data_IF_788823661227
#
_entry.id   IF_788823661227
#
_cell.length_a   1.000
_cell.length_b   1.000
_cell.length_c   1.000
_cell.angle_alpha   90.00
_cell.angle_beta   90.00
_cell.angle_gamma   90.00
#
_symmetry.space_group_name_H-M   'P 1'
#
loop_
_entity.id
_entity.type
_entity.pdbx_description
1 polymer ?
#
# COMPACT_ATOMS: atom_id res chain seq x y z
N UNK A 1 -20.73 6.06 17.56
CA UNK A 1 -20.80 5.62 18.64
C UNK A 1 -22.07 4.00 18.83
N UNK A 2 -23.20 4.62 18.30
CA UNK A 2 -24.34 3.48 18.93
C UNK A 2 -23.99 2.21 17.69
N UNK A 3 -23.48 2.71 16.32
CA UNK A 3 -23.56 1.49 15.51
C UNK A 3 -22.19 0.50 16.07
N UNK A 4 -21.35 0.74 16.42
CA UNK A 4 -20.33 0.36 16.83
C UNK A 4 -20.53 -0.72 17.99
N UNK A 5 -21.59 -0.12 18.97
CA UNK A 5 -21.78 -0.82 20.38
C UNK A 5 -23.16 -2.10 20.06
N UNK A 6 -23.50 -2.04 18.91
CA UNK A 6 -24.91 -3.19 18.68
C UNK A 6 -24.43 -4.45 18.69
N UNK A 7 -23.23 -4.86 18.56
CA UNK A 7 -22.87 -5.92 18.27
C UNK A 7 -21.75 -6.85 19.68
N UNK A 8 -21.81 -5.51 20.92
CA UNK A 8 -21.50 -6.27 21.59
C UNK A 8 -22.61 -7.22 22.33
N UNK A 9 -21.82 -8.39 23.06
CA UNK A 9 -21.88 -9.66 23.81
C UNK A 9 -21.72 -10.74 22.96
N UNK A 10 -22.24 -10.60 21.36
CA UNK A 10 -21.91 -11.69 20.36
C UNK A 10 -20.44 -11.57 19.99
N UNK A 11 -20.18 -10.38 19.84
CA UNK A 11 -18.37 -10.30 19.30
C UNK A 11 -17.46 -9.90 20.25
N UNK A 12 -17.33 -9.64 21.31
CA UNK A 12 -16.95 -9.36 22.13
C UNK A 12 -15.19 -9.43 22.14
N UNK A 13 -15.21 -10.91 22.32
CA UNK A 13 -14.06 -11.83 22.73
C UNK A 13 -13.37 -12.02 21.12
N UNK A 14 -14.14 -11.51 20.18
CA UNK A 14 -13.23 -11.43 19.09
C UNK A 14 -12.99 -9.68 18.74
N UNK A 15 -13.57 -8.91 19.62
CA UNK A 15 -13.09 -7.35 19.29
C UNK A 15 -11.66 -7.27 20.50
N UNK A 16 -11.93 -8.22 21.31
CA UNK A 16 -10.09 -8.29 22.42
C UNK A 16 -9.47 -8.46 21.69
N UNK A 17 -9.56 -10.02 20.80
CA UNK A 17 -8.77 -10.69 20.03
C UNK A 17 -7.87 -9.62 18.91
N UNK A 18 -8.36 -8.76 18.24
CA UNK A 18 -8.21 -8.03 17.26
C UNK A 18 -7.69 -7.17 18.00
N UNK A 19 -7.83 -6.17 19.12
CA UNK A 19 -7.21 -5.51 20.62
C UNK A 19 -5.69 -5.65 20.46
N UNK A 20 -5.90 -7.01 20.88
CA UNK A 20 -4.54 -7.59 21.06
C UNK A 20 -3.34 -7.80 19.57
N UNK A 21 -4.01 -8.45 18.90
CA UNK A 21 -3.71 -8.40 17.40
C UNK A 21 -3.14 -7.57 16.86
N UNK A 22 -4.10 -5.64 16.82
CA UNK A 22 -3.57 -5.34 16.26
C UNK A 22 -2.30 -4.66 16.34
N UNK A 23 -1.46 -4.83 17.65
CA UNK A 23 -0.11 -4.32 17.77
C UNK A 23 0.99 -5.61 17.94
N UNK A 24 0.64 -6.48 18.30
CA UNK A 24 1.35 -7.97 18.26
C UNK A 24 1.07 -9.58 17.14
N UNK A 25 0.62 -8.94 16.56
CA UNK A 25 0.50 -9.88 15.10
C UNK A 25 1.79 -9.87 13.89
N UNK A 26 2.23 -11.04 14.65
CA UNK A 26 3.81 -11.27 13.50
C UNK A 26 2.99 -11.84 12.31
N UNK A 27 3.09 -11.17 11.35
CA UNK A 27 2.76 -11.71 9.53
C UNK A 27 3.24 -11.25 8.91
N UNK A 28 3.05 -11.26 7.29
CA UNK A 28 4.29 -11.09 6.17
C UNK A 28 3.40 -10.58 5.24
N UNK A 29 2.73 -9.18 5.35
CA UNK A 29 2.10 -8.61 4.20
C UNK A 29 2.72 -8.66 2.58
N UNK A 30 3.97 -7.91 2.89
CA UNK A 30 4.50 -8.04 1.42
C UNK A 30 5.95 -8.37 1.46
N UNK A 31 6.21 -9.57 2.23
CA UNK A 31 7.68 -10.38 2.02
C UNK A 31 8.45 -9.77 3.49
N UNK A 32 8.58 -8.66 4.08
CA UNK A 32 9.38 -8.98 5.42
C UNK A 32 8.06 -9.10 6.53
N UNK A 33 8.72 -9.61 7.46
CA UNK A 33 8.22 -10.18 8.33
C UNK A 33 7.31 -8.24 9.29
N UNK A 34 6.10 -7.97 9.43
CA UNK A 34 6.03 -6.76 10.38
C UNK A 34 5.00 -7.72 11.61
N UNK A 35 4.85 -5.95 12.18
CA UNK A 35 4.44 -6.68 13.63
C UNK A 35 3.08 -5.82 13.81
N UNK A 36 2.17 -6.23 14.04
CA UNK A 36 0.66 -5.22 14.18
C UNK A 36 0.09 -4.99 12.79
N UNK A 37 -1.01 -4.28 12.76
CA UNK A 37 -1.74 -4.29 11.86
C UNK A 37 -2.14 -2.88 11.73
N UNK A 38 -1.84 -1.85 12.61
CA UNK A 38 -2.28 -0.93 12.98
C UNK A 38 -2.04 0.35 11.60
N UNK A 39 -1.27 0.26 10.83
CA UNK A 39 -0.65 1.23 9.61
C UNK A 39 -2.17 0.91 8.58
N UNK A 40 -2.69 -0.25 8.53
CA UNK A 40 -3.58 -0.61 7.68
C UNK A 40 -4.82 -0.34 8.23
N UNK A 41 -5.18 0.27 9.31
CA UNK A 41 -6.71 0.30 9.64
C UNK A 41 -7.45 1.37 8.97
N UNK A 42 -6.93 2.51 8.59
CA UNK A 42 -7.95 3.24 7.85
C UNK A 42 -8.20 2.66 6.77
N UNK A 43 -7.48 1.65 5.83
CA UNK A 43 -7.72 1.50 4.80
C UNK A 43 -8.63 -0.03 4.17
N UNK A 44 -8.46 -0.73 5.64
CA UNK A 44 -9.88 -1.82 6.16
C UNK A 44 -10.75 -1.92 6.06
N UNK A 45 -10.74 -0.40 7.35
CA UNK A 45 -12.23 -0.13 7.68
C UNK A 45 -13.00 0.58 6.58
N UNK A 46 -12.12 1.23 5.45
CA UNK A 46 -13.18 1.43 3.91
C UNK A 46 -13.49 0.58 3.34
N UNK A 47 -12.47 -0.43 3.29
CA UNK A 47 -12.57 -1.92 2.67
C UNK A 47 -13.82 -2.57 2.75
N UNK A 48 -13.75 -2.60 4.47
CA UNK A 48 -14.97 -3.70 5.21
C UNK A 48 -16.23 -2.60 4.99
N UNK A 49 -16.02 -1.23 4.83
CA UNK A 49 -17.61 -0.42 5.16
C UNK A 49 -18.03 -0.18 6.61
N UNK A 50 -16.57 0.17 7.35
CA UNK A 50 -17.54 0.17 8.93
C UNK A 50 -16.06 1.31 9.25
N UNK A 51 -16.67 2.56 10.07
CA UNK A 51 -16.24 3.31 11.01
C UNK A 51 -15.74 2.93 11.95
N UNK A 52 -15.81 1.67 12.59
CA UNK A 52 -15.61 1.39 13.47
C UNK A 52 -14.40 0.85 14.34
N UNK A 53 -14.01 1.77 15.13
CA UNK A 53 -12.95 1.44 15.75
C UNK A 53 -12.41 -0.66 16.09
N UNK A 54 -11.14 -0.56 15.28
CA UNK A 54 -10.78 -1.83 15.22
C UNK A 54 -11.04 -3.06 16.21
N UNK A 55 -11.10 -2.28 17.47
CA UNK A 55 -11.18 -2.93 19.06
C UNK A 55 -12.76 -3.18 19.02
N UNK A 56 -13.62 -2.94 18.85
CA UNK A 56 -15.25 -2.98 18.92
C UNK A 56 -15.62 -4.12 18.54
N UNK A 57 -16.42 -4.68 19.12
CA UNK A 57 -17.64 -5.55 18.52
C UNK A 57 -18.53 -5.44 17.33
N UNK A 58 -18.70 -4.16 17.08
CA UNK A 58 -19.21 -3.62 15.56
C UNK A 58 -18.15 -3.70 14.43
N UNK A 59 -16.89 -3.77 14.68
CA UNK A 59 -15.93 -3.80 13.73
C UNK A 59 -15.96 -5.53 13.23
N UNK A 60 -15.46 -6.16 14.38
CA UNK A 60 -15.81 -8.09 13.80
C UNK A 60 -17.00 -7.79 13.83
N UNK A 61 -17.83 -7.64 13.88
CA UNK A 61 -19.17 -8.04 12.71
C UNK A 61 -18.96 -7.49 11.21
N UNK A 62 -18.68 -6.83 11.23
CA UNK A 62 -18.50 -6.13 9.52
C UNK A 62 -17.52 -6.51 9.14
N UNK A 63 -16.25 -7.15 9.72
CA UNK A 63 -15.12 -8.13 9.52
C UNK A 63 -15.50 -9.08 9.27
N UNK A 64 -16.25 -10.03 10.07
CA UNK A 64 -16.94 -10.92 9.77
C UNK A 64 -17.55 -10.92 8.41
N UNK A 65 -18.37 -10.23 8.08
CA UNK A 65 -19.36 -9.79 6.79
C UNK A 65 -18.68 -9.49 5.86
N UNK A 66 -17.49 -9.46 5.72
CA UNK A 66 -16.50 -9.12 4.98
C UNK A 66 -15.71 -10.45 4.13
N UNK A 67 -15.84 -10.97 5.56
CA UNK A 67 -14.52 -12.22 5.05
C UNK A 67 -15.87 -13.15 4.24
N UNK A 68 -17.13 -13.60 4.64
CA UNK A 68 -18.03 -14.33 4.63
C UNK A 68 -18.59 -14.02 2.77
N UNK A 69 -18.68 -12.55 2.39
CA UNK A 69 -18.83 -12.08 1.11
C UNK A 69 -17.65 -12.20 0.35
N UNK A 70 -16.19 -13.05 0.32
CA UNK A 70 -15.13 -13.46 -0.04
C UNK A 70 -14.57 -14.34 0.14
N UNK A 71 -15.69 -15.22 0.90
CA UNK A 71 -15.44 -16.62 1.02
C UNK A 71 -14.51 -17.37 1.55
N UNK A 72 -13.82 -16.14 2.67
CA UNK A 72 -13.22 -16.71 3.97
C UNK A 72 -13.44 -16.92 5.17
N UNK A 73 -12.98 -17.35 6.44
CA UNK A 73 -14.06 -18.09 7.35
C UNK A 73 -14.17 -16.56 7.74
N UNK A 74 -15.47 -16.91 7.97
CA UNK A 74 -16.09 -14.91 9.16
C UNK A 74 -16.07 -15.35 9.92
N UNK A 75 -14.60 -15.32 10.69
CA UNK A 75 -14.35 -15.36 11.91
C UNK A 75 -14.06 -13.75 12.34
N UNK A 76 -14.51 -12.91 12.08
CA UNK A 76 -14.46 -11.41 12.30
C UNK A 76 -12.72 -10.88 13.04
N UNK A 77 -12.12 -12.08 13.23
CA UNK A 77 -10.72 -12.00 13.50
C UNK A 77 -9.92 -11.32 12.26
N UNK A 78 -8.87 -10.38 12.09
CA UNK A 78 -8.03 -9.95 11.05
C UNK A 78 -6.80 -10.97 11.27
N UNK A 79 -6.78 -11.31 9.76
CA UNK A 79 -5.52 -12.28 9.57
C UNK A 79 -5.25 -12.50 8.31
N UNK A 80 -3.90 -12.97 8.24
CA UNK A 80 -3.21 -13.13 7.00
C UNK A 80 -4.23 -13.10 5.88
N UNK A 81 -5.24 -14.49 5.61
CA UNK A 81 -5.91 -14.68 5.08
C UNK A 81 -7.15 -13.64 4.46
N UNK A 82 -7.65 -13.17 5.30
CA UNK A 82 -8.60 -11.78 5.39
C UNK A 82 -7.56 -10.77 4.64
N UNK A 83 -6.50 -10.60 4.65
CA UNK A 83 -5.40 -9.78 4.49
C UNK A 83 -4.99 -9.60 2.54
N UNK A 84 -5.01 -10.98 2.21
CA UNK A 84 -4.86 -11.65 1.21
C UNK A 84 -6.51 -11.17 0.41
N UNK A 85 -7.42 -11.13 0.57
CA UNK A 85 -8.42 -10.60 -0.25
C UNK A 85 -8.31 -8.98 -0.43
N UNK A 86 -8.18 -7.97 0.78
CA UNK A 86 -7.73 -6.93 1.02
C UNK A 86 -7.38 -6.23 -0.11
N UNK A 87 -5.88 -7.17 -0.09
CA UNK A 87 -4.58 -6.76 -1.14
C UNK A 87 -5.19 -7.08 -2.55
N UNK A 88 -5.43 -8.17 -2.58
CA UNK A 88 -6.35 -8.46 -4.02
C UNK A 88 -7.34 -7.33 -4.76
N UNK A 89 -8.30 -7.00 -3.72
CA UNK A 89 -9.25 -5.85 -4.25
C UNK A 89 -8.53 -4.62 -4.15
N UNK A 90 -7.12 -4.02 -3.51
CA UNK A 90 -6.58 -2.81 -3.58
C UNK A 90 -5.66 -2.88 -4.85
N UNK A 91 -4.99 -4.29 -5.21
CA UNK A 91 -4.20 -4.38 -6.58
C UNK A 91 -5.53 -4.14 -7.73
N UNK A 92 -6.56 -4.45 -7.92
CA UNK A 92 -7.43 -4.44 -9.01
C UNK A 92 -7.75 -3.14 -9.05
N UNK A 93 -7.62 -2.05 -8.54
CA UNK A 93 -8.69 -0.81 -8.39
C UNK A 93 -6.77 0.01 -9.10
N UNK A 94 -5.80 -0.74 -8.80
CA UNK A 94 -4.74 -0.06 -9.52
C UNK A 94 -4.85 0.22 -11.25
N UNK A 95 -4.87 1.18 -12.06
CA UNK A 95 -5.22 0.95 -12.72
C UNK A 95 -3.82 0.15 -14.32
N UNK A 96 -2.89 0.29 -13.71
CA UNK A 96 -1.67 -0.27 -14.03
C UNK A 96 -1.86 -1.96 -13.68
N UNK A 97 -2.04 -2.23 -13.01
CA UNK A 97 -1.98 -3.55 -12.28
C UNK A 97 -3.11 -4.03 -13.56
N UNK A 98 -4.28 -3.45 -13.49
CA UNK A 98 -4.87 -4.08 -14.70
C UNK A 98 -4.38 -3.80 -16.36
N UNK A 99 -4.37 -3.26 -16.58
CA UNK A 99 -3.38 -3.03 -17.63
C UNK A 99 -2.32 -3.92 -17.89
N UNK A 100 -1.46 -3.92 -17.17
CA UNK A 100 -0.87 -5.18 -17.13
C UNK A 100 -1.01 -6.72 -17.20
N UNK A 101 -2.42 -7.15 -16.72
CA UNK A 101 -3.05 -8.46 -16.56
C UNK A 101 -3.49 -8.26 -17.79
N UNK A 102 -3.90 -7.33 -18.90
CA UNK A 102 -4.59 -7.23 -19.41
C UNK A 102 -3.25 -8.29 -20.82
N UNK A 103 -2.21 -7.00 -20.38
CA UNK A 103 -1.29 -7.54 -21.68
C UNK A 103 -1.19 -6.36 -22.27
N UNK A 104 -1.44 -5.14 -21.61
CA UNK A 104 -1.69 -3.81 -22.28
C UNK A 104 -0.76 -3.05 -21.66
N UNK A 105 0.49 -2.19 -22.21
CA UNK A 105 1.65 -1.61 -21.66
C UNK A 105 0.55 -0.22 -22.05
N UNK A 106 0.75 0.55 -21.16
CA UNK A 106 -0.09 1.97 -21.40
C UNK A 106 1.47 3.08 -22.33
N UNK A 107 0.92 3.58 -22.93
CA UNK A 107 2.39 4.74 -23.81
C UNK A 107 2.60 5.21 -22.42
N UNK A 108 3.62 5.76 -22.79
CA UNK A 108 4.74 6.17 -21.77
C UNK A 108 3.70 8.02 -22.00
N UNK A 109 4.10 8.43 -20.75
CA UNK A 109 3.02 10.29 -20.55
C UNK A 109 4.06 10.79 -21.29
N UNK A 110 3.58 11.77 -21.70
CA UNK A 110 4.37 12.79 -22.84
C UNK A 110 5.33 13.40 -21.62
N UNK A 111 6.38 14.26 -22.58
CA UNK A 111 7.71 14.47 -21.79
C UNK A 111 6.64 16.17 -21.10
N UNK A 112 6.35 16.40 -21.62
CA UNK A 112 5.62 17.89 -20.91
C UNK A 112 4.79 17.70 -19.46
N UNK A 113 4.19 16.07 -19.36
CA UNK A 113 4.08 15.83 -18.33
C UNK A 113 5.11 15.63 -17.27
N UNK A 114 6.25 15.42 -17.72
CA UNK A 114 7.46 14.97 -16.91
C UNK A 114 8.06 16.61 -16.23
N UNK A 115 8.62 16.13 -14.63
CA UNK A 115 9.36 16.78 -14.29
C UNK A 115 10.95 16.26 -13.77
N UNK A 116 11.96 17.06 -14.14
CA UNK A 116 12.78 16.51 -13.42
C UNK A 116 12.85 16.70 -11.71
N UNK A 117 13.48 15.40 -10.78
CA UNK A 117 13.81 15.54 -9.28
C UNK A 117 14.99 16.10 -9.25
N UNK A 118 15.55 16.57 -7.88
CA UNK A 118 16.88 17.69 -7.65
C UNK A 118 17.53 16.29 -7.41
N UNK A 119 18.77 16.65 -7.15
CA UNK A 119 19.38 15.56 -6.78
C UNK A 119 19.25 15.27 -5.49
N UNK A 120 18.77 16.02 -4.26
CA UNK A 120 18.25 15.74 -3.03
C UNK A 120 16.93 14.76 -2.88
N UNK A 121 16.58 14.66 -4.11
CA UNK A 121 15.17 14.15 -4.15
C UNK A 121 15.40 12.43 -4.62
N UNK A 122 16.56 12.34 -5.15
CA UNK A 122 17.16 10.84 -5.36
C UNK A 122 18.10 10.20 -4.67
N UNK A 123 18.52 8.76 -4.51
CA UNK A 123 18.81 8.58 -3.94
C UNK A 123 20.16 7.99 -4.26
N UNK A 124 20.53 8.04 -5.82
CA UNK A 124 21.45 7.75 -6.68
C UNK A 124 21.37 8.60 -8.02
N UNK A 125 22.74 8.89 -8.15
CA UNK A 125 22.74 9.55 -9.58
C UNK A 125 22.02 8.56 -10.56
N UNK A 126 21.19 9.10 -11.72
CA UNK A 126 20.82 8.23 -12.40
C UNK A 126 20.72 8.63 -13.86
N UNK A 127 20.47 8.06 -15.14
CA UNK A 127 20.50 8.84 -16.66
C UNK A 127 19.60 9.77 -16.36
N UNK A 128 18.11 8.67 -15.98
CA UNK A 128 16.63 9.54 -15.87
C UNK A 128 16.31 10.04 -14.91
N UNK A 129 16.35 11.48 -14.60
CA UNK A 129 15.25 12.21 -13.11
C UNK A 129 14.64 12.69 -13.10
N UNK A 130 13.61 12.07 -13.96
CA UNK A 130 12.19 12.36 -14.50
C UNK A 130 11.04 11.72 -13.53
N UNK A 131 10.33 12.80 -13.22
CA UNK A 131 9.02 11.94 -12.60
C UNK A 131 7.53 12.53 -13.17
N UNK A 132 6.41 11.53 -13.11
CA UNK A 132 5.46 12.76 -13.71
C UNK A 132 5.20 13.65 -12.82
N UNK A 133 4.42 14.91 -13.34
CA UNK A 133 4.80 16.38 -12.64
C UNK A 133 3.79 15.87 -10.98
N UNK A 134 2.20 15.52 -11.45
CA UNK A 134 1.45 15.15 -9.85
C UNK A 134 1.85 14.37 -9.68
N UNK A 135 2.73 13.64 -9.38
CA UNK A 135 3.72 12.33 -8.68
C UNK A 135 4.54 13.23 -8.10
N UNK A 136 5.46 13.77 -8.50
CA UNK A 136 6.70 14.45 -7.92
C UNK A 136 5.74 15.94 -6.94
N UNK A 137 4.82 16.40 -7.29
CA UNK A 137 3.80 17.31 -6.20
C UNK A 137 3.53 16.40 -5.41
N UNK A 138 3.31 15.75 -5.35
CA UNK A 138 2.14 14.80 -4.13
C UNK A 138 3.23 14.02 -3.38
N UNK A 139 4.72 13.72 -4.44
CA UNK A 139 5.83 13.58 -2.90
C UNK A 139 6.11 14.41 -2.25
N UNK A 140 6.16 15.65 -2.53
CA UNK A 140 7.27 16.73 -2.23
C UNK A 140 6.24 17.01 -0.97
N UNK A 141 4.82 16.98 -1.26
CA UNK A 141 3.50 17.59 -0.02
C UNK A 141 3.79 16.46 0.91
N UNK A 142 4.31 15.20 0.51
CA UNK A 142 4.33 14.22 1.39
C UNK A 142 5.70 14.02 2.59
N UNK A 143 6.62 14.34 1.64
CA UNK A 143 7.80 14.12 2.18
C UNK A 143 8.11 15.78 3.10
N UNK A 144 7.55 16.41 2.71
CA UNK A 144 7.47 18.14 3.80
C UNK A 144 6.56 17.61 4.83
N UNK A 145 5.14 17.06 5.17
CA UNK A 145 4.87 16.48 5.88
C UNK A 145 5.16 15.64 6.92
N UNK A 146 5.94 14.53 6.11
CA UNK A 146 6.86 13.75 7.10
C UNK A 146 7.48 14.50 8.19
N UNK A 147 8.42 15.24 7.59
CA UNK A 147 9.57 15.68 8.03
C UNK A 147 9.38 16.90 9.22
N UNK A 148 7.99 17.68 9.07
CA UNK A 148 7.42 18.12 10.03
C UNK A 148 6.79 17.20 11.10
N UNK A 149 6.21 16.16 10.85
CA UNK A 149 5.70 15.39 11.76
C UNK A 149 6.92 14.31 12.78
N UNK A 150 7.76 13.98 11.95
CA UNK A 150 8.65 13.08 12.09
C UNK A 150 10.50 13.47 12.56
N UNK A 151 10.55 13.54 13.68
CA UNK A 151 12.06 14.44 13.92
C UNK A 151 13.06 13.35 13.32
N UNK A 152 13.40 11.82 13.68
CA UNK A 152 14.07 11.30 12.55
C UNK A 152 14.43 11.88 11.22
N UNK A 153 13.10 11.71 10.68
CA UNK A 153 13.10 11.87 8.87
C UNK A 153 13.54 13.15 8.41
N UNK A 154 13.46 13.84 9.47
CA UNK A 154 14.17 15.50 9.30
C UNK A 154 15.67 15.78 9.03
N UNK A 155 15.83 14.73 10.15
CA UNK A 155 17.28 14.78 10.84
C UNK A 155 18.23 13.88 9.69
N UNK A 156 17.58 13.46 9.03
CA UNK A 156 17.89 12.32 8.18
C UNK A 156 17.68 12.82 6.35
N UNK A 157 18.45 13.50 5.44
CA UNK A 157 18.06 14.14 4.68
C UNK A 157 17.73 12.84 3.23
N UNK A 158 18.65 11.96 3.51
CA UNK A 158 19.00 10.99 2.30
C UNK A 158 17.16 9.80 2.98
N UNK A 159 16.38 9.83 3.51
CA UNK A 159 15.22 9.30 3.89
C UNK A 159 14.11 9.67 3.21
N UNK A 160 13.47 8.84 2.35
CA UNK A 160 12.30 9.49 1.97
C UNK A 160 13.04 10.01 0.62
N UNK A 161 14.37 9.62 0.01
CA UNK A 161 14.51 9.76 -1.33
C UNK A 161 14.31 8.78 -2.50
N UNK A 162 13.99 9.55 -3.66
CA UNK A 162 13.29 8.73 -4.40
C UNK A 162 14.25 7.91 -5.73
N UNK A 163 13.68 6.37 -4.96
CA UNK A 163 14.57 5.13 -5.86
C UNK A 163 13.81 4.35 -7.22
N UNK A 164 13.93 4.21 -8.40
CA UNK A 164 14.25 4.90 -9.59
C UNK A 164 12.64 5.55 -9.79
N UNK A 165 13.36 6.62 -10.83
CA UNK A 165 11.79 7.71 -10.90
C UNK A 165 11.32 6.99 -12.45
N UNK A 166 10.86 7.71 -13.46
CA UNK A 166 10.85 7.03 -14.59
C UNK A 166 11.66 6.20 -15.83
N UNK A 167 11.35 5.52 -15.96
CA UNK A 167 12.35 4.41 -17.01
C UNK A 167 11.70 4.77 -18.59
N UNK A 168 12.68 5.02 -18.87
CA UNK A 168 12.41 5.36 -20.35
C UNK A 168 12.22 3.16 -21.38
N UNK A 169 11.32 3.12 -21.90
CA UNK A 169 11.13 2.07 -22.27
C UNK A 169 11.96 1.33 -22.78
N UNK A 170 12.43 1.86 -23.84
CA UNK A 170 13.64 1.23 -24.73
C UNK A 170 15.23 1.17 -23.36
N UNK A 171 15.63 2.20 -23.31
CA UNK A 171 16.40 1.74 -22.10
C UNK A 171 16.20 0.49 -21.06
N UNK A 172 14.97 0.06 -20.51
CA UNK A 172 14.66 -0.78 -19.83
C UNK A 172 14.90 -2.20 -20.49
N UNK A 173 14.36 -2.08 -22.09
CA UNK A 173 14.14 -3.04 -22.79
C UNK A 173 15.64 -3.73 -22.96
N UNK A 174 16.62 -2.78 -22.87
CA UNK A 174 18.19 -2.88 -23.83
C UNK A 174 18.91 -3.64 -22.21
N UNK A 175 18.75 -2.73 -21.33
CA UNK A 175 18.45 -3.27 -19.86
C UNK A 175 18.17 -4.80 -19.45
N UNK A 176 17.19 -4.67 -19.68
CA UNK A 176 16.65 -6.10 -19.48
C UNK A 176 17.15 -7.61 -20.29
N UNK A 177 17.49 -6.50 -21.76
CA UNK A 177 18.44 -8.11 -22.55
C UNK A 177 20.26 -8.14 -21.84
N UNK A 178 20.39 -7.16 -21.47
CA UNK A 178 21.85 -7.36 -20.81
C UNK A 178 21.41 -8.18 -19.63
N UNK A 179 20.65 -7.60 -18.90
CA UNK A 179 20.78 -8.42 -17.45
C UNK A 179 20.13 -9.69 -17.22
N UNK A 180 19.40 -10.29 -18.58
CA UNK A 180 18.63 -11.96 -18.81
C UNK A 180 17.69 -11.58 -17.68
N UNK A 181 17.05 -10.48 -17.04
CA UNK A 181 16.01 -10.25 -16.55
C UNK A 181 14.47 -10.14 -16.98
N UNK A 182 13.99 -10.10 -18.30
CA UNK A 182 13.50 -9.86 -19.16
C UNK A 182 11.74 -10.52 -18.76
N UNK A 183 11.58 -11.27 -17.81
CA UNK A 183 10.19 -11.63 -17.05
C UNK A 183 9.76 -10.37 -16.34
N UNK A 184 8.75 -10.07 -17.50
CA UNK A 184 7.64 -9.08 -16.65
C UNK A 184 7.22 -9.19 -15.13
N UNK A 185 7.31 -10.02 -14.79
CA UNK A 185 7.70 -9.99 -12.66
C UNK A 185 8.36 -8.73 -12.08
N UNK A 186 9.21 -8.42 -12.81
CA UNK A 186 10.57 -7.76 -11.88
C UNK A 186 10.64 -6.61 -12.76
N UNK A 187 9.86 -5.86 -13.80
CA UNK A 187 9.77 -4.70 -14.04
C UNK A 187 8.62 -3.75 -12.91
N UNK A 188 9.41 -2.76 -12.38
CA UNK A 188 8.52 -2.30 -11.66
C UNK A 188 8.82 -0.84 -12.74
N UNK A 189 7.75 -0.72 -13.14
CA UNK A 189 7.04 0.40 -13.92
C UNK A 189 6.13 1.73 -13.22
#
# INVERSE_FOLDING_TARGET
AQICDRASGAWDDTAEANAISLYALEWVPFGPSELGWEAYVPLIQQEVGSPCDPTSAGFAEALAAFQARYGVTASGRFDQATFQVLRGLWQERRPFVMARVRGECPDPPPVADLAYLTTGEEHAERLTRLLRRDVLDAYRAMATAARAEVPEIAAEPELLRIFPSFRDPEADAARCARDGNCDGLRRAV
#
